data_IF_039700340409
#
_entry.id   IF_039700340409
#
_cell.length_a   1.000
_cell.length_b   1.000
_cell.length_c   1.000
_cell.angle_alpha   90.00
_cell.angle_beta   90.00
_cell.angle_gamma   90.00
#
_symmetry.space_group_name_H-M   'P 1'
#
loop_
_entity.id
_entity.type
_entity.pdbx_description
1 polymer ?
#
# COMPACT_ATOMS: atom_id res chain seq x y z
N UNK A 1 32.04 34.78 21.81
CA UNK A 1 33.05 35.52 21.13
C UNK A 1 33.11 35.78 19.85
N UNK A 2 33.22 36.95 19.08
CA UNK A 2 32.99 37.35 17.84
C UNK A 2 33.55 36.24 16.52
N UNK A 3 32.40 36.21 16.03
CA UNK A 3 32.89 35.31 14.85
C UNK A 3 33.94 36.08 14.14
N UNK A 4 34.79 35.49 13.24
CA UNK A 4 36.10 36.23 12.83
C UNK A 4 35.42 36.48 11.52
N UNK A 5 35.61 37.64 10.51
CA UNK A 5 35.48 37.66 9.49
C UNK A 5 35.72 36.10 8.07
N UNK A 6 36.73 36.00 8.55
CA UNK A 6 37.12 34.42 7.79
C UNK A 6 36.24 33.22 7.64
N UNK A 7 35.64 33.00 9.17
CA UNK A 7 34.44 32.44 9.37
C UNK A 7 33.46 32.20 8.98
N UNK A 8 32.90 33.80 8.62
CA UNK A 8 31.98 34.35 8.27
C UNK A 8 31.26 34.23 6.44
N UNK A 9 32.94 34.22 5.82
CA UNK A 9 33.10 34.35 4.53
C UNK A 9 33.03 32.94 4.38
N UNK A 10 33.48 31.68 4.55
CA UNK A 10 33.04 30.48 4.75
C UNK A 10 32.32 30.23 4.71
N UNK A 11 31.42 30.29 5.87
CA UNK A 11 29.75 29.40 6.53
C UNK A 11 29.03 30.22 4.78
N UNK A 12 29.38 31.88 4.55
CA UNK A 12 28.46 32.14 3.09
C UNK A 12 28.63 31.33 1.86
N UNK A 13 30.11 31.05 1.86
CA UNK A 13 30.34 29.87 0.35
C UNK A 13 30.05 28.79 0.49
N UNK A 14 29.47 27.81 2.04
CA UNK A 14 29.21 26.65 2.01
C UNK A 14 27.90 27.01 2.16
N UNK A 15 27.22 27.54 2.58
CA UNK A 15 25.76 27.89 2.44
C UNK A 15 25.22 28.48 0.76
N UNK A 16 26.07 28.82 0.12
CA UNK A 16 26.09 28.86 -1.53
C UNK A 16 25.95 27.52 -1.59
N UNK A 17 26.82 26.92 -1.47
CA UNK A 17 27.12 25.23 -2.50
C UNK A 17 25.90 24.10 -1.79
N UNK A 18 25.73 24.50 -0.46
CA UNK A 18 24.55 24.16 -0.43
C UNK A 18 22.88 24.10 -0.86
N UNK A 19 22.99 25.66 -1.16
CA UNK A 19 21.63 26.02 -1.19
C UNK A 19 21.78 26.14 -3.36
N UNK A 20 23.02 25.24 -3.91
CA UNK A 20 22.61 25.00 -5.42
C UNK A 20 22.39 23.53 -5.33
N UNK A 21 23.24 22.71 -4.61
CA UNK A 21 22.69 21.38 -4.31
C UNK A 21 21.62 21.02 -4.59
N UNK A 22 20.99 21.58 -3.50
CA UNK A 22 19.43 21.61 -3.10
C UNK A 22 18.88 21.75 -4.18
N UNK A 23 18.74 22.98 -4.51
CA UNK A 23 18.18 23.57 -6.26
C UNK A 23 18.04 22.28 -7.04
N UNK A 24 19.84 21.74 -6.94
CA UNK A 24 19.49 20.53 -8.34
C UNK A 24 18.58 19.14 -8.38
N UNK A 25 18.57 19.21 -6.24
CA UNK A 25 17.37 18.12 -5.65
C UNK A 25 16.27 18.71 -6.16
N UNK A 26 16.08 19.79 -6.14
CA UNK A 26 14.54 19.96 -6.12
C UNK A 26 14.35 19.75 -7.74
N UNK A 27 14.90 20.08 -8.67
CA UNK A 27 15.22 19.75 -10.07
C UNK A 27 14.57 18.19 -10.59
N UNK A 28 15.65 17.71 -9.86
CA UNK A 28 15.19 16.00 -10.05
C UNK A 28 14.23 15.30 -9.25
N UNK A 29 13.83 16.41 -7.74
CA UNK A 29 12.62 15.43 -7.39
C UNK A 29 11.07 15.76 -8.39
N UNK A 30 11.06 17.42 -9.05
CA UNK A 30 10.45 17.49 -9.59
C UNK A 30 9.78 16.94 -11.25
N UNK A 31 11.40 16.65 -11.85
CA UNK A 31 11.27 15.32 -12.60
C UNK A 31 10.77 14.02 -12.39
N UNK A 32 11.22 13.48 -11.36
CA UNK A 32 10.48 12.57 -10.66
C UNK A 32 9.05 12.41 -10.72
N UNK A 33 8.71 13.28 -9.60
CA UNK A 33 7.61 13.32 -9.81
C UNK A 33 6.68 13.59 -11.02
N UNK A 34 6.68 14.53 -11.83
CA UNK A 34 5.84 14.41 -13.56
C UNK A 34 5.94 12.85 -13.83
N UNK A 35 7.16 12.30 -13.87
CA UNK A 35 6.99 11.11 -14.81
C UNK A 35 6.52 10.08 -14.13
N UNK A 36 6.19 9.89 -12.42
CA UNK A 36 5.52 9.24 -11.71
C UNK A 36 3.75 9.52 -11.91
N UNK A 37 3.39 10.74 -11.89
CA UNK A 37 2.12 10.81 -12.17
C UNK A 37 1.62 10.49 -12.88
N UNK A 38 2.37 10.77 -14.65
CA UNK A 38 1.71 9.97 -15.69
C UNK A 38 1.63 8.61 -15.94
N UNK A 39 2.53 8.04 -15.29
CA UNK A 39 2.50 6.41 -15.09
C UNK A 39 1.58 6.42 -14.20
N UNK A 40 1.05 7.00 -13.11
CA UNK A 40 0.20 6.81 -11.93
C UNK A 40 -1.48 6.83 -12.83
N UNK A 41 -1.54 7.70 -13.50
CA UNK A 41 -2.79 8.21 -14.79
C UNK A 41 -3.25 6.88 -15.77
N UNK A 42 -2.05 6.47 -16.18
CA UNK A 42 -2.10 4.83 -17.35
C UNK A 42 -2.51 3.95 -16.10
N UNK A 43 -2.15 3.40 -15.35
CA UNK A 43 -1.81 2.72 -14.51
C UNK A 43 -3.53 2.54 -13.81
N UNK A 44 -4.45 3.48 -13.46
CA UNK A 44 -5.16 3.78 -13.12
C UNK A 44 -6.33 3.41 -14.37
N UNK A 45 -6.03 3.44 -15.29
CA UNK A 45 -6.98 2.89 -16.19
C UNK A 45 -7.12 1.37 -16.31
N UNK A 46 -5.76 0.53 -15.90
CA UNK A 46 -5.67 -0.68 -15.98
C UNK A 46 -6.60 -1.20 -14.75
N UNK A 47 -5.96 -0.45 -13.41
CA UNK A 47 -6.49 -1.15 -11.95
C UNK A 47 -8.40 -0.60 -12.27
N UNK A 48 -8.95 0.23 -12.31
CA UNK A 48 -10.39 0.49 -12.57
C UNK A 48 -10.68 -0.46 -13.44
N UNK A 49 -10.28 -1.10 -14.55
CA UNK A 49 -10.73 -2.12 -15.20
C UNK A 49 -10.17 -3.62 -14.92
N UNK A 50 -9.51 -3.90 -14.07
CA UNK A 50 -9.13 -5.13 -13.09
C UNK A 50 -10.10 -5.21 -12.02
N UNK A 51 -10.64 -3.78 -11.33
CA UNK A 51 -11.55 -3.74 -10.48
C UNK A 51 -13.11 -4.12 -10.93
N UNK A 52 -13.54 -3.52 -12.19
CA UNK A 52 -14.56 -3.72 -12.72
C UNK A 52 -15.09 -5.29 -12.99
N UNK A 53 -13.61 -6.00 -13.44
CA UNK A 53 -13.60 -7.62 -13.80
C UNK A 53 -13.87 -8.45 -12.61
N UNK A 54 -12.80 -7.58 -11.23
CA UNK A 54 -13.27 -9.04 -10.30
C UNK A 54 -14.31 -8.88 -9.99
N UNK A 55 -14.82 -7.54 -9.68
CA UNK A 55 -16.06 -7.10 -9.45
C UNK A 55 -17.33 -7.94 -9.14
N UNK A 56 -17.18 -7.99 -10.71
CA UNK A 56 -17.91 -8.40 -11.71
C UNK A 56 -18.15 -10.14 -11.75
N UNK A 57 -16.81 -10.67 -11.29
CA UNK A 57 -17.27 -12.30 -11.35
C UNK A 57 -17.34 -12.59 -9.64
N UNK A 58 -16.54 -11.85 -8.76
CA UNK A 58 -17.11 -12.24 -7.37
C UNK A 58 -18.50 -12.05 -6.90
N UNK A 59 -18.96 -10.83 -7.82
CA UNK A 59 -20.61 -10.89 -7.56
C UNK A 59 -21.60 -12.26 -7.88
N UNK A 60 -21.21 -12.91 -8.68
CA UNK A 60 -21.78 -14.57 -8.48
C UNK A 60 -21.30 -15.34 -7.77
N UNK A 61 -20.31 -15.30 -7.25
CA UNK A 61 -19.81 -16.11 -6.18
C UNK A 61 -20.26 -15.58 -4.60
N UNK A 62 -20.52 -14.30 -4.14
CA UNK A 62 -21.06 -13.54 -3.29
C UNK A 62 -22.13 -14.16 -3.56
N UNK A 63 -23.21 -13.87 -4.23
CA UNK A 63 -24.66 -14.19 -4.11
C UNK A 63 -24.83 -15.95 -3.84
N UNK A 64 -24.49 -16.90 -4.76
CA UNK A 64 -23.91 -18.08 -4.17
C UNK A 64 -23.57 -18.52 -2.84
N UNK A 65 -22.78 -17.90 -1.82
CA UNK A 65 -22.14 -17.89 -0.50
C UNK A 65 -23.01 -17.23 0.18
N UNK A 66 -23.91 -16.44 -0.48
CA UNK A 66 -24.93 -15.82 0.89
C UNK A 66 -26.70 -16.40 0.53
N UNK A 67 -26.86 -17.32 -0.52
CA UNK A 67 -27.62 -18.43 -0.90
C UNK A 67 -27.64 -19.69 0.01
N UNK A 68 -26.26 -20.16 0.16
CA UNK A 68 -25.64 -21.32 0.78
C UNK A 68 -25.71 -21.09 1.77
N UNK A 69 -25.44 -19.73 2.56
CA UNK A 69 -25.70 -20.06 4.17
C UNK A 69 -27.31 -19.44 4.63
N UNK A 70 -28.10 -19.54 3.39
CA UNK A 70 -29.66 -19.37 3.79
C UNK A 70 -29.95 -20.80 4.24
N UNK A 71 -29.10 -21.63 3.38
CA UNK A 71 -29.62 -23.23 3.13
C UNK A 71 -28.68 -24.40 4.27
N UNK A 72 -29.30 -24.40 5.32
CA UNK A 72 -28.49 -25.32 6.62
C UNK A 72 -29.03 -26.70 5.76
N UNK A 73 -27.88 -26.97 4.96
CA UNK A 73 -28.24 -28.51 4.84
C UNK A 73 -26.58 -29.12 4.70
N UNK A 74 -26.38 -29.88 6.05
CA UNK A 74 -25.79 -30.62 6.05
C UNK A 74 -25.16 -31.79 4.70
N UNK A 75 -23.81 -31.37 4.19
CA UNK A 75 -22.80 -32.63 3.25
C UNK A 75 -21.57 -32.03 3.19
N UNK A 76 -21.03 -32.93 3.93
CA UNK A 76 -19.31 -32.52 4.44
C UNK A 76 -18.73 -33.06 2.49
N UNK A 77 -18.50 -31.84 2.23
CA UNK A 77 -17.01 -31.36 1.88
C UNK A 77 -16.36 -29.91 1.52
N UNK A 78 -15.96 -30.02 2.67
CA UNK A 78 -16.06 -28.62 2.91
C UNK A 78 -14.09 -28.24 1.93
N UNK A 79 -13.49 -29.31 2.02
CA UNK A 79 -11.57 -29.40 1.78
C UNK A 79 -11.25 -28.99 0.24
N UNK A 80 -12.48 -28.31 -0.83
CA UNK A 80 -11.78 -27.72 -1.69
C UNK A 80 -12.20 -26.51 -2.19
N UNK A 81 -12.98 -25.84 -1.37
CA UNK A 81 -13.21 -24.55 -1.64
C UNK A 81 -12.88 -23.62 -1.10
N UNK A 82 -11.80 -24.01 -0.72
CA UNK A 82 -11.33 -22.84 0.50
C UNK A 82 -9.71 -22.27 -0.26
N UNK A 83 -9.13 -22.57 -1.14
CA UNK A 83 -8.09 -21.88 -1.53
C UNK A 83 -8.13 -19.98 -2.06
N UNK A 84 -9.43 -20.60 -3.09
CA UNK A 84 -10.01 -18.85 -3.97
C UNK A 84 -10.60 -18.00 -3.16
N UNK A 85 -11.65 -18.77 -1.99
CA UNK A 85 -12.35 -18.06 -1.20
C UNK A 85 -11.30 -17.30 -0.27
N UNK A 86 -9.89 -17.70 0.17
CA UNK A 86 -9.10 -16.65 1.29
C UNK A 86 -8.90 -15.45 1.03
N UNK A 87 -8.56 -15.14 0.17
CA UNK A 87 -8.52 -13.52 -0.37
C UNK A 87 -9.94 -12.94 0.04
N UNK A 88 -11.10 -13.14 -0.22
CA UNK A 88 -12.33 -12.98 -0.23
C UNK A 88 -13.16 -13.44 1.13
N UNK A 89 -12.60 -14.34 1.86
CA UNK A 89 -13.36 -14.60 3.56
C UNK A 89 -13.08 -14.09 4.46
N UNK A 90 -13.34 -13.04 5.19
CA UNK A 90 -14.08 -12.68 6.42
C UNK A 90 -13.77 -13.64 7.35
N UNK A 91 -12.50 -13.28 7.94
CA UNK A 91 -11.92 -13.46 9.71
C UNK A 91 -12.10 -12.97 10.67
N UNK A 92 -12.68 -14.44 11.82
CA UNK A 92 -12.29 -13.78 13.01
C UNK A 92 -10.93 -12.61 13.26
N UNK A 93 -10.89 -11.35 13.77
CA UNK A 93 -9.62 -10.62 13.76
C UNK A 93 -9.18 -10.71 14.85
N UNK A 94 -8.09 -11.38 15.11
CA UNK A 94 -7.03 -11.87 15.78
C UNK A 94 -5.75 -10.92 16.13
N UNK A 95 -5.32 -10.77 14.97
CA UNK A 95 -4.13 -10.01 14.32
C UNK A 95 -4.76 -9.16 13.14
N UNK A 96 -3.92 -8.54 13.38
CA UNK A 96 -3.80 -7.19 12.05
C UNK A 96 -2.50 -6.86 11.61
N UNK A 97 -2.84 -7.11 10.06
CA UNK A 97 -1.25 -6.67 9.51
C UNK A 97 -1.07 -5.29 9.25
N UNK A 98 0.04 -4.54 9.17
CA UNK A 98 0.18 -2.96 8.48
C UNK A 98 1.56 -2.65 7.89
N UNK A 99 1.02 -2.69 6.32
CA UNK A 99 2.07 -2.40 5.33
C UNK A 99 2.18 -1.24 5.41
N UNK A 100 3.40 -0.50 6.23
CA UNK A 100 3.81 0.98 6.21
C UNK A 100 4.18 1.65 5.26
N UNK A 101 3.95 2.51 4.06
CA UNK A 101 5.46 2.98 3.16
C UNK A 101 5.54 3.77 3.50
N UNK A 102 6.95 4.06 3.91
CA UNK A 102 8.00 5.35 3.87
C UNK A 102 8.59 5.74 3.05
N UNK A 103 9.60 6.66 3.33
CA UNK A 103 10.83 6.68 2.34
C UNK A 103 11.77 6.13 2.80
N UNK A 104 13.00 5.57 2.16
CA UNK A 104 14.59 5.21 2.12
C UNK A 104 15.05 6.03 2.49
N UNK A 105 14.87 7.36 2.31
CA UNK A 105 15.88 8.32 2.83
C UNK A 105 14.97 9.87 3.28
N UNK A 106 15.74 10.39 4.07
CA UNK A 106 15.25 11.90 4.49
C UNK A 106 15.38 12.85 3.39
N UNK A 107 15.15 14.36 3.71
CA UNK A 107 15.20 15.32 2.65
C UNK A 107 13.73 15.33 2.20
N UNK A 108 12.34 14.69 2.96
CA UNK A 108 10.75 15.02 2.40
C UNK A 108 10.15 15.77 3.59
N UNK A 109 10.82 16.59 3.83
CA UNK A 109 10.13 17.44 4.84
C UNK A 109 9.20 16.63 5.87
N UNK A 110 7.71 16.75 5.67
CA UNK A 110 7.20 16.14 7.07
C UNK A 110 6.52 15.17 6.71
N UNK A 111 6.91 14.10 5.58
CA UNK A 111 6.40 13.44 4.81
C UNK A 111 6.21 11.90 5.45
N UNK A 112 7.58 11.38 6.17
CA UNK A 112 7.61 10.44 7.48
C UNK A 112 7.41 10.42 8.77
N UNK A 113 7.36 11.44 8.39
CA UNK A 113 7.22 11.81 10.55
C UNK A 113 5.66 12.28 10.31
N UNK A 114 4.60 12.31 9.22
CA UNK A 114 3.35 12.38 9.18
C UNK A 114 2.42 10.66 9.27
N UNK A 115 2.96 9.67 8.58
CA UNK A 115 2.88 8.33 8.46
C UNK A 115 3.35 7.83 10.04
N UNK A 116 4.32 7.86 9.94
CA UNK A 116 4.91 7.60 11.51
C UNK A 116 4.41 8.13 12.66
N UNK A 117 3.52 8.85 12.69
CA UNK A 117 2.95 9.64 13.92
C UNK A 117 1.65 8.94 13.87
N UNK A 118 0.87 9.33 12.64
CA UNK A 118 -0.30 8.70 12.63
C UNK A 118 -0.33 6.93 12.69
N UNK A 119 0.07 6.10 12.31
CA UNK A 119 0.51 4.79 12.63
C UNK A 119 0.38 4.11 14.10
N UNK A 120 1.61 5.29 14.75
CA UNK A 120 1.78 5.16 16.24
C UNK A 120 0.97 5.91 17.07
N UNK A 121 0.03 6.44 16.66
CA UNK A 121 -1.96 6.79 17.17
C UNK A 121 -2.81 5.68 16.86
N UNK A 122 -2.80 4.99 15.24
CA UNK A 122 -3.61 4.25 15.29
C UNK A 122 -3.48 2.87 16.23
N UNK A 123 -2.39 2.73 16.14
CA UNK A 123 -1.97 1.33 17.14
C UNK A 123 -2.21 1.51 18.32
N UNK A 124 -2.27 2.24 18.77
CA UNK A 124 -2.45 2.83 20.47
C UNK A 124 -3.74 2.78 20.67
N UNK A 125 -5.20 3.00 19.33
CA UNK A 125 -5.95 3.17 19.60
C UNK A 125 -6.95 1.69 19.45
N UNK A 126 -6.36 1.40 18.61
CA UNK A 126 -6.78 0.04 17.84
C UNK A 126 -6.46 -1.52 18.90
N UNK A 127 -5.51 -1.31 19.06
CA UNK A 127 -4.72 -2.75 19.99
C UNK A 127 -4.12 -2.09 21.74
N UNK A 128 -4.28 -2.97 21.99
CA UNK A 128 -4.16 -3.24 23.59
C UNK A 128 -2.73 -3.88 23.49
N UNK A 129 -2.09 -4.63 22.88
CA UNK A 129 -1.12 -5.43 23.22
C UNK A 129 -0.23 -5.51 22.03
N UNK A 130 1.07 -5.70 21.70
CA UNK A 130 2.20 -5.48 21.00
C UNK A 130 1.64 -7.21 20.47
N UNK A 131 1.57 -7.62 20.52
CA UNK A 131 0.28 -9.42 20.25
C UNK A 131 -0.63 -8.93 18.98
N UNK A 132 -1.49 -7.94 19.28
CA UNK A 132 -2.48 -7.76 17.91
C UNK A 132 -2.32 -7.52 17.00
N UNK A 133 -0.58 -7.25 16.37
CA UNK A 133 -0.18 -6.56 15.38
C UNK A 133 1.38 -6.89 14.65
N UNK A 134 0.84 -7.13 13.22
CA UNK A 134 2.03 -7.21 12.54
C UNK A 134 2.63 -6.09 12.02
N UNK A 135 3.66 -5.53 11.70
CA UNK A 135 4.23 -4.74 10.81
C UNK A 135 4.91 -5.33 9.86
N UNK A 136 4.81 -4.74 8.59
CA UNK A 136 5.48 -4.86 7.35
C UNK A 136 6.23 -3.46 7.13
N UNK A 137 7.18 -3.36 6.86
CA UNK A 137 7.82 -1.75 6.70
C UNK A 137 8.48 -1.88 4.67
N UNK A 138 8.07 -0.90 4.08
CA UNK A 138 8.81 -0.55 3.16
C UNK A 138 9.03 0.96 3.23
N UNK A 139 10.62 1.01 2.90
CA UNK A 139 11.34 2.26 3.16
C UNK A 139 11.87 2.35 4.03
N UNK A 140 13.39 2.51 4.47
CA UNK A 140 14.85 2.40 5.41
C UNK A 140 13.70 3.15 7.12
N UNK A 141 13.41 4.50 6.31
CA UNK A 141 13.07 5.25 7.77
C UNK A 141 11.88 4.15 8.27
N UNK A 142 11.04 4.22 7.56
CA UNK A 142 10.12 3.24 9.15
C UNK A 142 10.23 1.79 8.90
N UNK A 143 11.02 1.36 8.35
CA UNK A 143 11.93 0.29 9.41
C UNK A 143 12.73 0.24 10.42
N UNK A 144 13.61 0.99 10.15
CA UNK A 144 14.45 1.86 11.60
C UNK A 144 13.68 2.36 12.64
N UNK A 145 12.49 3.39 12.37
CA UNK A 145 11.78 3.62 13.63
C UNK A 145 10.84 2.59 14.20
N UNK A 146 10.58 1.57 13.81
CA UNK A 146 9.90 0.00 14.17
C UNK A 146 10.94 -0.09 14.94
N UNK A 147 11.82 -0.86 14.49
CA UNK A 147 12.86 -1.53 15.38
C UNK A 147 13.75 -1.18 16.18
N UNK A 148 13.74 0.67 16.40
CA UNK A 148 14.29 0.95 17.25
C UNK A 148 13.35 1.52 18.94
N UNK A 149 11.75 0.93 17.97
CA UNK A 149 10.87 1.05 19.14
C UNK A 149 10.32 -0.64 19.76
N UNK A 150 11.25 -1.77 19.15
CA UNK A 150 11.03 -2.64 19.56
C UNK A 150 9.75 -3.46 19.19
N UNK A 151 8.63 -2.49 18.06
CA UNK A 151 7.34 -3.04 17.34
C UNK A 151 8.07 -4.70 16.66
N UNK A 152 6.87 -5.41 16.68
CA UNK A 152 6.96 -6.78 16.40
C UNK A 152 6.76 -6.31 14.33
N UNK A 153 8.24 -6.32 14.23
CA UNK A 153 8.64 -6.10 12.30
C UNK A 153 8.56 -7.75 11.60
N UNK A 154 7.62 -8.12 11.08
CA UNK A 154 7.91 -8.88 10.26
C UNK A 154 8.37 -9.06 8.96
N UNK A 155 8.44 -7.87 8.60
CA UNK A 155 9.11 -7.82 7.12
C UNK A 155 9.44 -6.06 6.77
N UNK A 156 10.34 -6.03 6.33
CA UNK A 156 11.20 -5.15 5.12
C UNK A 156 11.68 -5.22 4.20
N UNK A 157 11.38 -4.10 2.98
CA UNK A 157 12.14 -3.91 1.69
C UNK A 157 12.12 -2.45 1.73
N UNK A 158 13.53 -2.38 1.18
CA UNK A 158 14.01 -1.50 1.01
C UNK A 158 14.72 -1.02 -0.02
N UNK A 159 14.64 0.34 -0.54
CA UNK A 159 15.22 0.60 -1.97
C UNK A 159 14.35 0.23 -2.95
N UNK A 160 13.30 0.45 -2.68
CA UNK A 160 11.93 1.06 -4.06
C UNK A 160 12.46 1.88 -4.87
N UNK A 161 12.23 1.37 -5.89
CA UNK A 161 12.73 2.81 -7.13
C UNK A 161 12.03 3.61 -7.02
N UNK A 162 12.53 5.07 -7.25
CA UNK A 162 11.62 6.01 -7.31
C UNK A 162 10.51 6.45 -8.74
N UNK A 163 10.19 4.93 -9.55
CA UNK A 163 9.53 4.78 -10.26
C UNK A 163 9.20 3.20 -10.27
N UNK A 164 8.04 2.64 -9.16
CA UNK A 164 7.94 1.35 -9.17
C UNK A 164 7.57 0.99 -10.24
N UNK A 165 8.10 -0.58 -10.50
CA UNK A 165 7.99 -1.59 -11.64
C UNK A 165 7.09 -2.08 -11.12
N UNK A 166 6.06 -3.42 -11.86
CA UNK A 166 4.99 -4.20 -11.31
C UNK A 166 5.76 -5.63 -11.10
N UNK A 167 7.03 -5.68 -11.22
CA UNK A 167 7.66 -6.86 -10.96
C UNK A 167 8.22 -6.80 -9.60
N UNK A 168 8.99 -5.77 -9.12
CA UNK A 168 9.35 -5.09 -7.98
C UNK A 168 8.07 -5.34 -6.58
N UNK A 169 6.98 -5.13 -7.24
CA UNK A 169 6.29 -4.66 -6.08
C UNK A 169 5.55 -6.30 -6.23
N UNK A 170 5.83 -7.02 -7.30
CA UNK A 170 5.11 -8.29 -7.13
C UNK A 170 5.37 -9.10 -5.95
N UNK A 171 6.97 -8.92 -5.48
CA UNK A 171 7.84 -9.60 -4.87
C UNK A 171 6.71 -9.34 -3.41
N UNK A 172 6.35 -8.23 -2.64
CA UNK A 172 6.42 -7.91 -1.88
C UNK A 172 4.69 -7.91 -1.78
N UNK A 173 4.17 -7.76 -2.45
CA UNK A 173 2.76 -8.47 -2.56
C UNK A 173 2.42 -9.73 -2.10
N UNK A 174 3.50 -10.73 -3.27
CA UNK A 174 3.61 -12.11 -2.82
C UNK A 174 3.65 -12.75 -1.35
N UNK A 175 4.66 -11.62 -0.63
CA UNK A 175 4.94 -11.75 0.52
C UNK A 175 4.03 -11.88 1.69
N UNK A 176 3.32 -10.59 1.29
CA UNK A 176 1.87 -10.09 2.51
C UNK A 176 0.85 -11.17 1.71
N UNK A 177 0.81 -11.87 0.82
CA UNK A 177 -0.28 -12.60 0.86
C UNK A 177 0.10 -13.65 1.35
N UNK A 178 0.83 -14.65 1.30
CA UNK A 178 1.52 -15.34 1.50
C UNK A 178 1.74 -15.51 3.28
N UNK A 179 2.08 -14.67 3.93
CA UNK A 179 1.92 -14.19 5.07
C UNK A 179 0.31 -14.40 5.31
N UNK A 180 -0.94 -13.49 5.34
CA UNK A 180 -1.98 -13.77 5.12
C UNK A 180 -2.71 -15.47 5.14
N UNK A 181 -2.36 -15.86 3.91
CA UNK A 181 -2.85 -17.39 3.82
C UNK A 181 -2.26 -18.51 4.57
N UNK A 182 -0.79 -17.92 5.36
CA UNK A 182 -0.45 -18.64 6.33
C UNK A 182 -1.01 -18.23 7.72
N UNK A 183 -2.00 -17.57 7.96
CA UNK A 183 -2.53 -17.01 9.44
C UNK A 183 -1.52 -16.10 10.14
N UNK A 184 -1.13 -15.58 9.25
CA UNK A 184 0.39 -14.45 10.60
C UNK A 184 -0.68 -13.34 10.44
N UNK A 185 -1.42 -12.89 10.13
CA UNK A 185 -2.71 -11.65 10.84
C UNK A 185 -3.63 -12.36 9.71
N UNK A 186 -5.26 -11.48 10.09
CA UNK A 186 -6.28 -12.12 9.65
C UNK A 186 -6.69 -10.75 8.90
N UNK A 187 -6.45 -9.70 8.96
CA UNK A 187 -6.69 -8.64 7.94
C UNK A 187 -5.17 -8.12 7.52
N UNK A 188 -5.03 -7.07 6.45
CA UNK A 188 -3.96 -6.19 5.91
C UNK A 188 -4.35 -4.66 5.87
N UNK A 189 -3.64 -3.54 6.60
CA UNK A 189 -4.33 -2.47 6.34
C UNK A 189 -2.78 -1.81 5.68
N UNK A 190 -2.50 -1.43 3.82
CA UNK A 190 -1.81 -0.64 3.69
C UNK A 190 -1.87 0.94 4.13
N UNK A 191 -0.90 1.48 4.90
CA UNK A 191 -0.75 2.79 5.38
C UNK A 191 0.32 3.48 4.48
N UNK A 192 -0.27 5.07 4.23
CA UNK A 192 0.97 5.95 3.68
C UNK A 192 0.09 7.21 3.48
N UNK A 193 1.24 8.07 3.26
CA UNK A 193 0.72 9.47 2.73
C UNK A 193 -0.27 9.45 1.37
N UNK A 194 -1.35 9.47 1.24
CA UNK A 194 -1.95 9.95 0.06
C UNK A 194 -1.59 11.30 -0.76
N UNK A 195 -1.20 11.09 -1.88
CA UNK A 195 -1.26 12.96 -2.95
C UNK A 195 -2.36 13.13 -2.98
N UNK A 196 -2.84 14.48 -2.58
CA UNK A 196 -3.50 15.04 -2.43
C UNK A 196 -3.08 16.09 -3.23
N UNK A 197 -2.03 17.07 -3.45
CA UNK A 197 -1.72 18.16 -4.29
C UNK A 197 -0.18 18.40 -4.21
N UNK A 198 0.33 19.08 -5.03
CA UNK A 198 1.89 19.41 -4.83
C UNK A 198 2.38 19.87 -3.41
N UNK A 199 1.25 20.62 -2.65
CA UNK A 199 1.79 20.90 -1.02
C UNK A 199 0.81 20.15 -0.33
N UNK A 200 0.20 19.42 -0.17
CA UNK A 200 -0.59 18.41 0.67
C UNK A 200 -0.38 17.13 0.31
N UNK A 201 -0.29 16.15 1.52
CA UNK A 201 -0.59 14.97 1.30
C UNK A 201 -1.39 14.65 2.56
N UNK A 202 -2.33 13.50 2.68
CA UNK A 202 -3.10 13.35 3.76
C UNK A 202 -2.78 11.68 4.22
N UNK A 203 -2.46 11.33 5.55
CA UNK A 203 -2.60 10.06 6.00
C UNK A 203 -3.98 8.65 5.45
N UNK A 204 -3.10 8.09 5.06
CA UNK A 204 -4.38 6.96 4.51
C UNK A 204 -3.79 5.19 5.52
N UNK A 205 -5.12 4.48 5.62
CA UNK A 205 -4.94 3.48 5.66
C UNK A 205 -6.11 3.25 5.03
N UNK A 206 -5.55 1.70 4.40
CA UNK A 206 -6.90 1.01 3.12
C UNK A 206 -6.57 -0.31 4.02
N UNK A 207 -7.83 -0.86 3.94
CA UNK A 207 -7.68 -2.01 3.86
C UNK A 207 -8.18 -3.13 2.99
N UNK A 208 -6.74 -3.60 2.87
CA UNK A 208 -6.47 -4.47 1.40
C UNK A 208 -6.64 -6.17 1.21
N UNK A 209 -6.44 -6.95 2.91
CA UNK A 209 -6.97 -8.27 2.71
C UNK A 209 -7.64 -8.00 4.13
N UNK A 210 -8.92 -8.87 4.05
CA UNK A 210 -9.52 -9.55 3.00
C UNK A 210 -10.26 -8.61 2.60
N UNK A 211 -10.31 -9.16 1.07
CA UNK A 211 -10.36 -7.94 -0.50
C UNK A 211 -11.93 -7.79 -0.34
N UNK A 212 -12.55 -6.65 0.62
CA UNK A 212 -13.73 -6.73 0.84
C UNK A 212 -14.57 -5.35 0.32
N UNK A 213 -13.94 -4.57 -0.16
CA UNK A 213 -14.88 -3.11 -0.73
C UNK A 213 -15.26 -3.28 -2.63
N UNK A 214 -15.48 -4.94 -2.76
CA UNK A 214 -16.00 -5.02 -4.41
C UNK A 214 -18.00 -4.53 -4.15
N UNK A 215 -17.98 -3.42 -4.73
CA UNK A 215 -19.18 -2.87 -4.48
C UNK A 215 -20.42 -3.61 -5.84
N UNK A 216 -20.74 -4.47 -5.61
CA UNK A 216 -21.16 -4.88 -6.71
C UNK A 216 -22.27 -3.95 -7.34
N UNK A 217 -23.05 -2.74 -6.39
CA UNK A 217 -23.82 -2.10 -7.04
C UNK A 217 -23.23 -1.32 -8.57
N UNK A 218 -22.07 -1.21 -8.36
CA UNK A 218 -20.89 -0.73 -9.45
C UNK A 218 -21.35 -1.82 -10.67
N UNK A 219 -21.53 -3.15 -10.61
CA UNK A 219 -21.96 -3.65 -11.76
C UNK A 219 -22.78 -4.06 -12.75
N UNK A 220 -24.21 -3.54 -11.77
CA UNK A 220 -25.29 -3.61 -12.06
C UNK A 220 -25.92 -3.06 -13.24
N UNK A 221 -25.09 -2.27 -13.52
CA UNK A 221 -24.92 -1.23 -14.83
C UNK A 221 -24.64 -2.13 -15.79
N UNK A 222 -23.55 -2.70 -16.02
CA UNK A 222 -22.83 -3.24 -17.27
C UNK A 222 -23.53 -4.78 -17.59
N UNK A 223 -24.47 -4.48 -18.84
CA UNK A 223 -24.55 -5.58 -19.31
C UNK A 223 -24.08 -6.12 -20.43
N UNK A 224 -22.46 -6.74 -19.23
CA UNK A 224 -21.48 -7.54 -20.45
C UNK A 224 -21.18 -8.93 -19.52
N UNK A 225 -21.37 -9.50 -20.50
CA UNK A 225 -20.95 -11.44 -19.97
C UNK A 225 -19.95 -11.71 -20.41
N UNK A 226 -19.05 -11.96 -19.34
CA UNK A 226 -18.11 -12.66 -19.38
C UNK A 226 -18.06 -14.07 -19.91
N UNK A 227 -17.77 -14.55 -21.03
CA UNK A 227 -17.44 -16.24 -21.02
C UNK A 227 -16.12 -16.70 -20.49
N UNK A 228 -16.23 -17.42 -19.04
CA UNK A 228 -15.73 -17.76 -18.28
C UNK A 228 -14.76 -19.38 -18.86
N UNK A 229 -13.85 -19.14 -18.62
CA UNK A 229 -13.18 -20.95 -19.56
C UNK A 229 -11.82 -21.12 -18.05
N UNK A 230 -11.66 -21.98 -17.77
CA UNK A 230 -12.49 -23.57 -17.80
C UNK A 230 -13.83 -23.20 -16.58
N UNK A 231 -13.64 -22.71 -15.74
CA UNK A 231 -14.52 -22.71 -14.44
C UNK A 231 -14.01 -21.44 -13.73
N UNK A 232 -15.47 -20.19 -12.93
CA UNK A 232 -15.05 -19.36 -12.68
C UNK A 232 -14.02 -19.53 -11.19
N UNK A 233 -13.85 -20.87 -10.88
CA UNK A 233 -13.35 -21.00 -9.59
C UNK A 233 -11.82 -20.14 -9.54
N UNK A 234 -10.90 -21.71 -10.82
CA UNK A 234 -9.67 -21.24 -11.62
C UNK A 234 -9.69 -20.07 -12.36
N UNK A 235 -10.99 -18.87 -12.38
CA UNK A 235 -10.31 -17.96 -13.33
C UNK A 235 -10.22 -16.69 -11.63
N UNK A 236 -11.44 -16.97 -10.76
CA UNK A 236 -11.00 -16.56 -9.16
C UNK A 236 -9.24 -16.66 -8.79
N UNK A 237 -9.03 -17.48 -8.89
CA UNK A 237 -7.77 -17.85 -8.53
C UNK A 237 -6.20 -17.40 -9.13
N UNK A 238 -6.72 -17.12 -10.36
CA UNK A 238 -5.80 -16.40 -11.40
C UNK A 238 -6.12 -14.75 -11.04
N UNK A 239 -6.94 -14.26 -10.37
CA UNK A 239 -7.32 -12.83 -11.25
C UNK A 239 -7.34 -12.48 -9.49
N UNK A 240 -7.69 -12.89 -8.47
CA UNK A 240 -7.64 -12.04 -6.76
C UNK A 240 -6.85 -11.92 -6.58
N UNK A 241 -5.19 -12.82 -7.21
CA UNK A 241 -3.96 -12.13 -6.39
C UNK A 241 -3.51 -11.13 -7.73
N UNK A 242 -3.73 -11.47 -8.44
CA UNK A 242 -3.15 -10.30 -9.53
C UNK A 242 -3.68 -8.65 -9.10
N UNK A 243 -5.54 -8.68 -8.87
CA UNK A 243 -6.35 -7.60 -8.10
C UNK A 243 -5.10 -7.03 -6.66
N UNK A 244 -4.97 -8.39 -5.85
CA UNK A 244 -4.45 -7.40 -4.50
C UNK A 244 -2.90 -6.76 -4.69
N UNK A 245 -2.54 -7.50 -6.11
CA UNK A 245 -0.94 -6.85 -6.58
C UNK A 245 -1.07 -5.33 -7.12
N UNK A 246 -2.71 -5.85 -7.69
CA UNK A 246 -3.05 -4.11 -8.39
C UNK A 246 -3.35 -3.02 -6.75
N UNK A 247 -3.75 -3.06 -6.12
CA UNK A 247 -4.34 -2.39 -4.91
C UNK A 247 -3.12 -1.90 -4.40
N UNK A 248 -1.83 -2.91 -3.84
CA UNK A 248 -0.73 -2.11 -3.25
C UNK A 248 0.17 -1.10 -4.41
N UNK A 249 0.30 -1.82 -5.22
CA UNK A 249 0.67 -1.09 -6.45
C UNK A 249 0.13 0.19 -6.66
N UNK A 250 -0.74 0.63 -6.72
CA UNK A 250 -1.45 1.75 -6.85
C UNK A 250 -0.93 2.91 -5.27
N UNK A 251 -0.87 2.09 -4.37
CA UNK A 251 -0.70 2.62 -2.88
C UNK A 251 0.47 3.28 -2.70
N UNK A 252 1.38 1.54 -3.44
CA UNK A 252 2.55 2.41 -3.74
C UNK A 252 3.10 3.50 -4.31
N UNK A 253 2.43 3.76 -5.93
CA UNK A 253 2.46 4.77 -6.59
C UNK A 253 2.42 5.68 -6.38
N UNK A 254 0.98 5.97 -5.48
CA UNK A 254 0.84 7.12 -4.33
C UNK A 254 1.35 7.83 -3.92
N UNK A 255 1.91 7.21 -3.03
CA UNK A 255 2.91 7.23 -1.62
C UNK A 255 3.86 7.93 -1.85
N UNK A 256 4.74 6.66 -3.65
CA UNK A 256 5.92 7.59 -4.09
C UNK A 256 5.71 9.10 -4.70
N UNK A 257 4.16 9.46 -5.18
CA UNK A 257 3.86 10.63 -6.09
C UNK A 257 4.05 11.67 -4.52
N UNK A 258 3.32 11.20 -3.67
CA UNK A 258 3.73 12.29 -2.29
C UNK A 258 4.70 12.10 -2.03
N UNK A 259 5.83 11.34 -1.58
CA UNK A 259 7.58 11.31 -1.63
C UNK A 259 7.80 12.66 -2.36
N UNK A 260 8.00 12.42 -3.60
CA UNK A 260 8.24 13.07 -5.00
C UNK A 260 8.14 14.67 -4.56
N UNK A 261 6.86 14.70 -4.35
CA UNK A 261 5.89 16.39 -4.22
C UNK A 261 6.51 16.88 -2.46
N UNK A 262 6.82 15.54 -1.57
CA UNK A 262 6.99 16.57 0.18
C UNK A 262 8.64 16.77 -0.50
N UNK A 263 9.23 16.15 -1.41
CA UNK A 263 10.68 15.94 -1.36
C UNK A 263 10.93 17.71 -2.04
N UNK A 264 10.62 17.97 -3.52
CA UNK A 264 10.17 19.00 -4.31
C UNK A 264 10.19 20.53 -3.62
N UNK A 265 8.81 20.04 -2.56
CA UNK A 265 8.53 21.54 -1.87
C UNK A 265 10.02 21.69 -0.40
N UNK A 266 10.20 20.60 -0.10
CA UNK A 266 11.31 20.71 0.90
C UNK A 266 12.37 21.09 0.67
N UNK A 267 13.11 21.41 -0.33
CA UNK A 267 14.23 21.62 -1.18
C UNK A 267 14.40 23.00 -1.42
#
# INVERSE_FOLDING_TARGET
>A
MAESLMDIKRKIASTKKTGQITQAMQMVSGAKLSQIEKRAKKYQIYSDKVRQIVTHLAAGQLLELANAAESDTDSGDKSQVISVASLLQKRPVKKTGYLVITSDRGLVGSYNSTVLKAMMQMIKDDHESPDDYVMMAIGGVGADFFKARGLNLAYEYRGVSDIPTFNEVREIVKTAVTMFDNGVFDELYVCYNHHVNTLTSAFRAEKMLPISDLDVSEVADTNVEYLIEPDLDSVLESVLPQYAESLIFGAIMDAKTAEHAASTTAM
#
